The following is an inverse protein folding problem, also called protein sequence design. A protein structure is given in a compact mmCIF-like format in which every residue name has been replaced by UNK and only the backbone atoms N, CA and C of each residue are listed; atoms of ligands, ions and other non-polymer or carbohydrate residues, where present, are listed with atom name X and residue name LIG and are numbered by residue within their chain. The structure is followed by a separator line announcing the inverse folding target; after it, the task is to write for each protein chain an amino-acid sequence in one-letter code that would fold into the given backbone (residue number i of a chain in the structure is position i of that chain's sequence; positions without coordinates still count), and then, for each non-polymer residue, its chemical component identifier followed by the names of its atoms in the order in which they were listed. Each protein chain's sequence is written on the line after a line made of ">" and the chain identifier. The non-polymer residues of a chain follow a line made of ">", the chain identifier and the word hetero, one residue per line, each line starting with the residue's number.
data_IF_527530348594
#
_entry.id   IF_527530348594
#
_cell.length_a   1.000
_cell.length_b   1.000
_cell.length_c   1.000
_cell.angle_alpha   90.00
_cell.angle_beta   90.00
_cell.angle_gamma   90.00
#
_symmetry.space_group_name_H-M   'P 1'
#
loop_
_entity.id
_entity.type
_entity.pdbx_description
1 polymer ?
#
# COMPACT_ATOMS: atom_id res chain seq x y z
N UNK A 1 -16.99 -24.22 23.22
CA UNK A 1 -16.25 -23.23 23.74
C UNK A 1 -16.32 -22.45 24.67
N UNK A 2 -15.73 -22.97 25.77
CA UNK A 2 -16.04 -21.64 27.80
C UNK A 2 -15.92 -20.04 26.97
N UNK A 3 -16.35 -19.87 27.91
CA UNK A 3 -16.42 -17.86 27.70
C UNK A 3 -14.63 -17.49 27.68
N UNK A 4 -13.59 -17.91 28.75
CA UNK A 4 -12.55 -17.56 29.18
C UNK A 4 -11.56 -17.81 27.87
N UNK A 5 -11.93 -19.01 26.50
CA UNK A 5 -11.30 -19.86 25.80
C UNK A 5 -11.68 -18.40 24.43
N UNK A 6 -12.64 -18.30 24.18
CA UNK A 6 -13.11 -17.08 23.11
C UNK A 6 -12.88 -16.17 23.38
N UNK A 7 -12.73 -15.49 24.72
CA UNK A 7 -12.22 -14.27 24.93
C UNK A 7 -10.19 -14.12 24.59
N UNK A 8 -9.68 -15.40 25.04
CA UNK A 8 -8.46 -15.37 24.70
C UNK A 8 -8.05 -15.55 23.56
N UNK A 9 -9.41 -16.14 22.29
CA UNK A 9 -8.99 -16.25 20.71
C UNK A 9 -9.16 -14.77 20.38
N UNK A 10 -10.16 -14.11 21.03
CA UNK A 10 -10.59 -12.78 20.32
C UNK A 10 -9.43 -11.57 20.67
N UNK A 11 -8.91 -11.74 21.76
CA UNK A 11 -7.67 -10.83 22.08
C UNK A 11 -6.98 -11.02 21.20
N UNK A 12 -5.90 -12.54 20.56
CA UNK A 12 -5.12 -13.02 19.56
C UNK A 12 -5.53 -12.90 18.30
N UNK A 13 -6.96 -12.36 17.98
CA UNK A 13 -7.26 -11.84 16.51
C UNK A 13 -7.46 -10.40 16.14
N UNK A 14 -7.40 -9.90 17.42
CA UNK A 14 -7.68 -8.41 17.55
C UNK A 14 -5.69 -7.81 17.45
N UNK A 15 -5.08 -8.45 18.36
CA UNK A 15 -3.61 -8.39 17.82
C UNK A 15 -3.25 -8.54 16.19
N UNK A 16 -3.54 -9.82 15.88
CA UNK A 16 -3.27 -10.13 14.17
C UNK A 16 -3.63 -9.11 13.39
N UNK A 17 -4.56 -8.57 13.68
CA UNK A 17 -5.96 -7.87 12.60
C UNK A 17 -4.58 -6.26 12.79
N UNK A 18 -3.87 -5.93 14.32
CA UNK A 18 -3.20 -4.60 14.34
C UNK A 18 -2.07 -4.68 13.66
N UNK A 19 -1.50 -6.31 13.64
CA UNK A 19 -0.10 -6.18 13.18
C UNK A 19 0.00 -6.17 11.73
N UNK A 20 -1.63 -6.71 11.32
CA UNK A 20 -1.63 -6.59 9.58
C UNK A 20 -2.14 -5.06 9.28
N UNK A 21 -2.39 -4.41 10.33
CA UNK A 21 -3.16 -2.94 9.80
C UNK A 21 -1.87 -2.08 9.77
N UNK A 22 -0.84 -2.69 10.49
CA UNK A 22 0.33 -1.87 10.91
C UNK A 22 1.63 -2.00 9.82
N UNK A 23 1.45 -3.06 9.36
CA UNK A 23 2.24 -3.51 8.05
C UNK A 23 1.93 -3.28 6.81
N UNK A 24 0.54 -3.08 6.43
CA UNK A 24 0.05 -2.46 5.99
C UNK A 24 0.09 -0.98 5.51
N UNK A 25 -0.18 -0.41 7.17
CA UNK A 25 0.45 0.97 7.01
C UNK A 25 1.99 1.51 6.40
N UNK A 26 2.81 0.90 6.98
CA UNK A 26 3.76 0.90 6.55
C UNK A 26 4.52 0.52 5.12
N UNK A 27 4.08 -0.38 4.71
CA UNK A 27 3.88 -0.90 2.82
C UNK A 27 2.98 0.62 2.10
N UNK A 28 2.09 0.99 2.85
CA UNK A 28 1.43 1.98 1.74
C UNK A 28 2.28 3.09 1.91
N UNK A 29 3.40 3.66 2.90
CA UNK A 29 4.18 4.92 2.98
C UNK A 29 5.12 4.38 2.39
N UNK A 30 5.69 3.13 2.08
CA UNK A 30 6.61 2.84 1.16
C UNK A 30 6.07 2.89 -0.05
N UNK A 31 5.09 2.47 -0.57
CA UNK A 31 4.47 2.59 -1.89
C UNK A 31 4.46 3.84 -2.19
N UNK A 32 3.69 4.57 -1.56
CA UNK A 32 4.39 6.38 -1.82
C UNK A 32 5.52 6.59 -2.12
N UNK A 33 5.97 6.23 -1.27
CA UNK A 33 7.88 6.97 -1.52
C UNK A 33 8.42 6.44 -2.94
N UNK A 34 8.10 5.39 -3.33
CA UNK A 34 8.45 4.61 -4.39
C UNK A 34 7.94 5.58 -5.54
N UNK A 35 6.35 5.84 -5.41
CA UNK A 35 5.83 6.75 -6.67
C UNK A 35 6.16 8.50 -6.60
N UNK A 36 6.83 8.51 -5.81
CA UNK A 36 7.25 9.94 -5.54
C UNK A 36 9.09 10.01 -6.41
N UNK A 37 9.89 8.98 -6.03
CA UNK A 37 11.07 8.63 -6.92
C UNK A 37 10.81 8.14 -7.89
N UNK A 38 9.62 7.55 -8.81
CA UNK A 38 9.43 7.67 -10.27
C UNK A 38 8.74 9.27 -10.65
N UNK A 39 7.67 9.45 -10.25
CA UNK A 39 7.66 10.83 -10.36
C UNK A 39 9.18 12.08 -10.58
N UNK A 40 9.69 12.38 -9.13
CA UNK A 40 11.28 12.66 -9.29
C UNK A 40 12.20 12.35 -10.53
N UNK A 41 12.34 11.35 -10.75
CA UNK A 41 13.29 10.68 -11.91
C UNK A 41 12.29 11.09 -13.22
N UNK A 42 10.87 11.33 -13.79
CA UNK A 42 10.77 11.59 -14.87
C UNK A 42 11.12 13.07 -14.66
N UNK A 43 10.32 14.14 -13.99
CA UNK A 43 10.64 15.49 -13.58
C UNK A 43 12.35 16.08 -13.93
N UNK A 44 13.09 15.35 -13.41
CA UNK A 44 14.37 15.10 -13.34
C UNK A 44 15.02 14.64 -15.13
N UNK A 45 14.55 13.84 -15.92
CA UNK A 45 14.64 13.32 -17.50
C UNK A 45 13.84 14.68 -18.01
N UNK A 46 12.83 15.19 -17.50
CA UNK A 46 11.91 16.66 -18.21
C UNK A 46 12.85 17.53 -18.34
N UNK A 47 13.59 18.03 -17.39
CA UNK A 47 14.37 19.25 -17.22
C UNK A 47 15.50 18.59 -17.61
N UNK A 48 16.35 17.80 -18.02
CA UNK A 48 17.45 17.39 -18.95
C UNK A 48 16.86 17.79 -20.69
N UNK A 49 15.46 17.54 -20.95
CA UNK A 49 15.10 17.59 -22.11
C UNK A 49 15.05 18.92 -22.44
N UNK A 50 14.37 20.05 -21.24
CA UNK A 50 14.21 21.45 -21.08
C UNK A 50 15.71 21.78 -21.35
N UNK A 51 16.64 21.90 -20.83
CA UNK A 51 17.84 22.16 -20.77
C UNK A 51 18.29 22.11 -22.36
N UNK A 52 18.18 21.03 -23.10
CA UNK A 52 18.83 19.88 -24.18
C UNK A 52 18.35 21.12 -25.85
N UNK A 53 17.09 21.08 -25.20
CA UNK A 53 16.08 22.12 -26.40
C UNK A 53 16.76 23.48 -26.59
N UNK A 54 16.99 24.26 -24.52
CA UNK A 54 17.58 25.40 -24.95
C UNK A 54 18.72 25.18 -25.58
N UNK A 55 19.96 24.48 -25.25
CA UNK A 55 21.14 24.21 -25.83
C UNK A 55 21.34 24.30 -26.88
N UNK A 56 20.25 23.27 -27.83
CA UNK A 56 20.13 23.03 -29.22
C UNK A 56 19.79 24.57 -29.51
N UNK A 57 19.07 24.64 -29.94
CA UNK A 57 18.30 26.34 -29.80
C UNK A 57 19.46 27.08 -30.28
N UNK A 58 20.33 27.34 -28.92
CA UNK A 58 21.92 27.94 -28.59
C UNK A 58 22.48 27.98 -30.13
N UNK A 59 23.05 26.41 -30.15
CA UNK A 59 24.11 25.82 -31.29
C UNK A 59 23.63 25.93 -32.72
N UNK A 60 22.32 25.77 -32.98
CA UNK A 60 21.56 25.74 -34.26
C UNK A 60 21.91 27.36 -34.57
N UNK A 61 21.87 28.63 -33.92
CA UNK A 61 22.04 30.16 -34.21
C UNK A 61 23.57 29.98 -34.20
N UNK A 62 24.65 29.37 -33.65
CA UNK A 62 25.98 29.56 -33.68
C UNK A 62 26.23 29.04 -34.86
N UNK A 63 25.95 28.27 -35.32
CA UNK A 63 26.20 26.49 -36.58
C UNK A 63 25.82 27.77 -37.61
N UNK A 64 24.93 28.61 -37.59
CA UNK A 64 24.22 29.57 -39.07
C UNK A 64 24.93 30.69 -39.46
N UNK A 65 25.82 31.05 -38.32
CA UNK A 65 26.62 31.71 -38.96
C UNK A 65 27.66 31.70 -39.98
N UNK A 66 28.23 32.75 -40.93
CA UNK A 66 28.72 32.82 -41.73
C UNK A 66 30.00 32.00 -41.54
N UNK A 67 30.27 30.93 -41.32
CA UNK A 67 31.42 29.92 -40.76
C UNK A 67 31.16 28.89 -39.76
N UNK A 68 30.90 27.51 -40.48
CA UNK A 68 30.89 26.20 -40.15
C UNK A 68 32.15 25.93 -39.98
N UNK A 69 32.81 26.00 -38.79
CA UNK A 69 34.39 25.17 -38.47
C UNK A 69 34.11 23.84 -38.41
N UNK A 70 35.11 23.10 -38.47
CA UNK A 70 35.42 21.77 -38.54
C UNK A 70 35.24 21.23 -37.38
N UNK A 71 36.12 21.97 -36.19
CA UNK A 71 36.20 22.11 -35.39
C UNK A 71 35.06 22.10 -34.28
N UNK A 72 34.39 23.31 -34.41
CA UNK A 72 32.69 23.28 -34.26
C UNK A 72 31.99 22.49 -34.48
N UNK A 73 32.03 21.38 -35.35
CA UNK A 73 31.74 20.18 -35.83
C UNK A 73 31.48 18.97 -35.47
N UNK A 74 32.59 19.18 -34.93
CA UNK A 74 33.40 17.81 -33.95
C UNK A 74 33.23 18.01 -32.61
N UNK A 75 33.29 18.80 -32.08
CA UNK A 75 32.24 19.31 -30.67
C UNK A 75 31.17 19.25 -30.30
N UNK A 76 30.59 19.45 -31.54
CA UNK A 76 29.07 19.22 -31.65
C UNK A 76 28.86 17.88 -31.87
N UNK A 77 29.65 17.12 -32.54
CA UNK A 77 29.36 15.73 -32.54
C UNK A 77 29.43 14.90 -30.73
N UNK A 78 30.87 14.96 -30.09
CA UNK A 78 30.99 14.74 -29.34
C UNK A 78 30.37 14.73 -28.06
N UNK A 79 29.36 16.23 -28.15
CA UNK A 79 28.22 16.42 -27.15
C UNK A 79 26.91 15.72 -27.43
N UNK A 80 26.61 15.25 -28.64
CA UNK A 80 25.56 14.58 -29.12
C UNK A 80 25.50 13.36 -28.36
N UNK A 81 27.12 12.82 -28.57
CA UNK A 81 27.12 11.41 -27.49
C UNK A 81 26.92 11.74 -26.21
N UNK A 82 27.72 12.40 -25.89
CA UNK A 82 27.44 12.24 -24.26
C UNK A 82 25.97 12.89 -23.65
N UNK A 83 25.35 13.56 -24.81
CA UNK A 83 23.58 13.73 -24.64
C UNK A 83 22.94 12.22 -24.45
N UNK A 84 23.13 11.27 -25.31
CA UNK A 84 22.67 10.06 -25.84
C UNK A 84 22.87 9.19 -24.86
N UNK A 85 24.14 9.39 -23.63
CA UNK A 85 24.35 8.75 -23.14
C UNK A 85 23.97 9.22 -21.44
N UNK A 86 23.41 10.03 -21.24
CA UNK A 86 22.98 10.86 -20.19
C UNK A 86 21.85 10.56 -20.46
N UNK A 87 20.84 10.73 -21.27
CA UNK A 87 19.45 10.22 -21.88
C UNK A 87 19.47 9.13 -21.43
N UNK A 88 20.08 8.34 -21.94
CA UNK A 88 20.07 6.75 -21.43
C UNK A 88 20.77 6.10 -20.46
N UNK A 89 20.92 7.00 -19.28
CA UNK A 89 21.32 7.11 -17.50
C UNK A 89 20.23 7.41 -17.40
N UNK A 90 18.91 8.71 -17.29
CA UNK A 90 17.84 9.12 -17.25
C UNK A 90 16.90 8.13 -17.36
N UNK A 91 16.94 7.20 -18.75
CA UNK A 91 15.14 6.20 -18.93
C UNK A 91 16.16 4.97 -18.19
N UNK A 92 17.18 4.50 -17.48
CA UNK A 92 17.45 3.30 -16.80
C UNK A 92 16.78 4.01 -15.42
N UNK A 93 17.17 5.00 -15.00
CA UNK A 93 16.59 5.39 -13.76
C UNK A 93 15.03 4.99 -13.70
N UNK A 94 14.62 5.97 -14.58
CA UNK A 94 12.98 6.27 -14.51
C UNK A 94 12.21 4.63 -14.67
N UNK A 95 13.18 3.47 -15.79
CA UNK A 95 12.69 2.20 -15.47
C UNK A 95 12.93 1.73 -14.34
N UNK A 96 13.94 1.67 -13.40
CA UNK A 96 14.09 1.09 -12.27
C UNK A 96 12.98 1.93 -11.11
N UNK A 97 13.04 3.17 -10.91
CA UNK A 97 12.34 3.81 -10.36
C UNK A 97 10.24 2.98 -10.44
N UNK A 98 9.81 2.76 -11.52
CA UNK A 98 9.32 2.29 -11.84
C UNK A 98 8.53 1.09 -11.51
N UNK A 99 9.76 -0.18 -12.01
CA UNK A 99 9.88 -1.58 -11.12
C UNK A 99 9.26 -1.55 -9.66
N UNK A 100 10.12 -0.32 -9.27
CA UNK A 100 10.48 -0.67 -7.80
C UNK A 100 8.60 0.02 -6.85
N UNK A 101 8.16 0.62 -7.68
CA UNK A 101 6.67 1.04 -7.83
C UNK A 101 5.55 0.19 -7.36
N UNK A 102 6.13 -0.52 -8.74
CA UNK A 102 5.12 -1.41 -8.69
C UNK A 102 4.71 -3.00 -7.86
N UNK A 103 6.54 -2.81 -7.75
CA UNK A 103 6.75 -3.86 -6.86
C UNK A 103 6.17 -3.88 -5.18
N UNK A 104 6.56 -2.40 -4.79
CA UNK A 104 5.95 -1.86 -3.51
C UNK A 104 4.48 -2.02 -3.32
N UNK A 105 3.55 -1.78 -4.59
CA UNK A 105 2.18 -1.51 -4.92
C UNK A 105 1.61 -2.64 -4.98
N UNK A 106 2.33 -4.08 -5.65
CA UNK A 106 1.93 -5.33 -5.38
C UNK A 106 2.09 -6.08 -3.68
N UNK A 107 3.09 -5.66 -3.31
CA UNK A 107 2.95 -6.03 -2.17
C UNK A 107 1.98 -4.92 -1.35
N UNK A 108 2.07 -4.03 -0.99
CA UNK A 108 0.94 -3.19 -0.18
C UNK A 108 -0.67 -4.22 -0.92
N UNK A 109 -0.61 -4.47 -2.01
CA UNK A 109 -1.98 -4.99 -2.29
C UNK A 109 -2.19 -6.44 -1.78
N UNK A 110 -0.78 -7.34 -1.82
CA UNK A 110 -0.88 -8.61 -0.91
C UNK A 110 -1.53 -8.80 0.86
N UNK A 111 -0.78 -7.02 1.06
CA UNK A 111 -0.97 -6.86 2.49
C UNK A 111 -2.49 -6.55 2.86
N UNK A 112 -3.53 -5.63 1.74
CA UNK A 112 -4.42 -5.47 2.19
C UNK A 112 -5.51 -6.30 1.91
N UNK A 113 -4.77 -7.26 1.34
CA UNK A 113 -6.11 -8.72 1.14
C UNK A 113 -5.52 -9.47 2.34
N UNK A 114 -4.55 -9.51 2.88
CA UNK A 114 -3.74 -10.16 4.62
C UNK A 114 -4.65 -9.20 5.45
N UNK A 115 -4.86 -8.04 5.92
CA UNK A 115 -5.75 -7.05 6.77
C UNK A 115 -6.90 -7.79 6.48
N UNK A 116 -7.68 -7.24 5.20
CA UNK A 116 -8.69 -7.67 5.24
C UNK A 116 -9.14 -9.00 6.02
N UNK A 117 -8.86 -9.98 5.62
CA UNK A 117 -8.57 -11.27 6.10
C UNK A 117 -8.93 -11.70 7.46
N UNK A 118 -7.64 -10.55 8.22
CA UNK A 118 -7.92 -10.70 9.74
C UNK A 118 -8.88 -9.71 9.68
N UNK A 119 -9.44 -8.85 9.56
CA UNK A 119 -10.87 -8.07 10.08
C UNK A 119 -11.78 -9.17 9.90
N UNK A 120 -12.24 -9.83 8.55
CA UNK A 120 -13.25 -10.74 8.67
C UNK A 120 -13.43 -11.68 9.47
N UNK A 121 -12.18 -12.44 9.83
CA UNK A 121 -11.97 -13.47 10.61
C UNK A 121 -12.28 -12.97 12.31
N UNK A 122 -12.43 -11.40 13.05
CA UNK A 122 -12.32 -10.90 14.15
C UNK A 122 -13.73 -10.88 13.78
N UNK A 123 -14.86 -10.09 13.14
CA UNK A 123 -15.94 -9.90 12.70
C UNK A 123 -16.79 -11.14 12.53
N UNK A 124 -16.08 -12.30 12.20
CA UNK A 124 -16.81 -13.90 12.40
C UNK A 124 -16.90 -13.97 13.47
N UNK A 125 -16.40 -13.83 14.38
CA UNK A 125 -15.65 -14.52 15.80
C UNK A 125 -16.42 -13.65 17.20
N UNK A 126 -16.64 -12.10 16.54
CA UNK A 126 -17.27 -11.48 17.21
C UNK A 126 -19.42 -11.63 17.19
N UNK A 127 -19.58 -12.00 16.02
CA UNK A 127 -20.64 -12.54 15.73
C UNK A 127 -21.34 -13.93 16.54
N UNK A 128 -19.98 -14.90 16.36
CA UNK A 128 -20.36 -15.96 17.72
C UNK A 128 -20.56 -15.74 18.71
N UNK A 129 -19.42 -14.79 19.24
CA UNK A 129 -19.98 -14.39 20.77
C UNK A 129 -21.00 -13.76 21.11
N UNK A 130 -21.50 -12.63 20.40
CA UNK A 130 -23.03 -12.35 20.27
C UNK A 130 -23.82 -12.90 20.19
N UNK A 131 -23.99 -14.04 19.75
CA UNK A 131 -24.89 -15.12 19.46
C UNK A 131 -24.71 -16.27 20.97
N UNK A 132 -23.55 -16.55 20.54
CA UNK A 132 -23.36 -17.54 22.29
C UNK A 132 -24.40 -16.47 23.31
N UNK A 133 -23.85 -15.16 24.05
CA UNK A 133 -23.81 -14.26 24.80
C UNK A 133 -25.72 -13.93 24.36
N UNK A 134 -26.49 -14.24 23.52
CA UNK A 134 -28.00 -13.86 23.31
C UNK A 134 -28.24 -15.24 23.81
N UNK A 135 -27.74 -16.43 23.48
CA UNK A 135 -28.39 -17.77 23.75
C UNK A 135 -28.60 -18.38 25.49
N UNK A 136 -27.46 -17.53 25.89
CA UNK A 136 -27.17 -17.37 27.60
C UNK A 136 -27.80 -16.47 28.17
N UNK A 137 -28.39 -15.61 27.40
CA UNK A 137 -29.62 -15.02 27.88
C UNK A 137 -31.51 -15.71 28.11
N UNK A 138 -31.25 -16.02 26.71
CA UNK A 138 -32.65 -17.02 26.73
C UNK A 138 -32.25 -17.86 27.51
N UNK A 139 -31.71 -18.79 27.64
CA UNK A 139 -31.39 -19.74 28.63
C UNK A 139 -31.61 -19.68 29.82
N UNK A 140 -31.60 -18.33 30.56
CA UNK A 140 -31.62 -18.25 31.54
C UNK A 140 -32.63 -17.68 32.07
N UNK A 141 -33.23 -16.70 31.02
CA UNK A 141 -34.83 -16.34 30.80
C UNK A 141 -35.50 -17.67 30.88
N UNK A 142 -35.56 -18.45 30.46
CA UNK A 142 -36.37 -19.66 30.48
C UNK A 142 -36.21 -20.07 31.98
N UNK A 143 -35.01 -20.40 32.38
CA UNK A 143 -34.65 -21.10 33.82
C UNK A 143 -35.70 -20.57 34.88
N UNK A 144 -35.29 -18.78 34.73
CA UNK A 144 -36.01 -18.42 35.51
C UNK A 144 -37.62 -18.52 35.94
N UNK A 145 -37.78 -18.37 34.44
CA UNK A 145 -39.60 -18.81 34.49
C UNK A 145 -39.76 -20.12 34.92
N UNK A 146 -39.06 -21.53 34.64
CA UNK A 146 -39.11 -22.81 35.07
C UNK A 146 -39.55 -22.49 36.70
N UNK A 147 -38.40 -22.02 37.26
CA UNK A 147 -38.54 -21.63 38.79
C UNK A 147 -39.21 -20.70 39.65
N UNK A 148 -40.04 -20.23 39.05
CA UNK A 148 -41.13 -19.13 39.23
C UNK A 148 -42.40 -20.26 39.07
N UNK A 149 -42.63 -21.05 38.35
CA UNK A 149 -43.35 -22.06 38.08
C UNK A 149 -43.37 -23.09 39.10
N UNK A 150 -42.15 -23.21 39.39
CA UNK A 150 -41.80 -24.69 40.20
C UNK A 150 -42.27 -24.09 42.16
N UNK A 151 -41.90 -23.08 41.53
CA UNK A 151 -42.32 -22.13 43.39
C UNK A 151 -43.49 -21.62 43.28
N UNK A 152 -44.36 -21.77 42.31
CA UNK A 152 -45.89 -21.15 42.73
C UNK A 152 -46.51 -22.84 42.21
N UNK A 153 -46.42 -24.16 42.25
CA UNK A 153 -47.25 -25.39 42.50
C UNK A 153 -47.40 -25.27 43.60
N UNK A 154 -48.76 -26.08 44.11
CA UNK A 154 -48.78 -25.85 45.17
C UNK A 154 -48.33 -27.61 45.74
N UNK A 155 -47.77 -28.03 46.82
CA UNK A 155 -47.80 -29.26 46.87
C UNK A 155 -49.01 -29.82 47.34
N UNK A 156 -49.32 -30.65 46.67
CA UNK A 156 -50.28 -31.54 46.70
C UNK A 156 -50.03 -32.81 47.49
N UNK A 157 -50.85 -33.46 48.51
CA UNK A 157 -50.10 -34.09 49.48
C UNK A 157 -50.39 -35.73 48.15
#
# INVERSE_FOLDING_TARGET
>A
MTGPTLDRLMSLRQLRERQAAAALARQTQTAREAAQRANDAQQDYQRFLDELEAEDASTLLYLNGDRLDLDALQQEHARRISVASEEAGHQRTIEQARVAQDDAETQRDALARTHSHQRKRREAMELHRQRQANKARVDADLHDEDEAERLTRPDWP
#
